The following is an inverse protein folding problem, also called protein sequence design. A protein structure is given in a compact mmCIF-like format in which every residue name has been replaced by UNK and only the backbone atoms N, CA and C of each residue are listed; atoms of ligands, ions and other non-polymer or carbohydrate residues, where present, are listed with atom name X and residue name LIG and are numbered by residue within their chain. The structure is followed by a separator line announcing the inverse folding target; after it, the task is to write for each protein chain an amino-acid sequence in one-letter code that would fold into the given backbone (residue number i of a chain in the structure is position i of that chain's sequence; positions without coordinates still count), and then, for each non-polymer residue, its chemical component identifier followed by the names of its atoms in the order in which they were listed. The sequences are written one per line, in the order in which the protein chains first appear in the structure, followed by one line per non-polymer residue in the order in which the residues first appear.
data_IF_880184040847
#
_entry.id   IF_880184040847
#
_cell.length_a   1.000
_cell.length_b   1.000
_cell.length_c   1.000
_cell.angle_alpha   90.00
_cell.angle_beta   90.00
_cell.angle_gamma   90.00
#
_symmetry.space_group_name_H-M   'P 1'
#
loop_
_entity.id
_entity.type
_entity.pdbx_description
1 polymer ?
#
# COMPACT_ATOMS: atom_id res chain seq x y z
N UNK A 1 3.00 11.04 14.48
CA UNK A 1 3.58 11.17 13.09
C UNK A 1 4.10 12.54 12.60
N UNK A 2 4.80 12.46 11.35
CA UNK A 2 5.19 13.63 10.69
C UNK A 2 4.03 13.74 9.73
N UNK A 3 3.75 14.98 9.47
CA UNK A 3 2.91 15.66 8.40
C UNK A 3 3.11 14.95 7.20
N UNK A 4 2.43 14.47 6.17
CA UNK A 4 3.13 14.15 4.57
C UNK A 4 3.66 12.88 4.69
N UNK A 5 3.51 11.61 5.79
CA UNK A 5 4.35 10.66 5.74
C UNK A 5 3.39 9.29 4.61
N UNK A 6 1.87 9.47 4.77
CA UNK A 6 1.43 8.29 3.86
C UNK A 6 0.49 8.96 3.12
N UNK A 7 0.08 8.77 1.90
CA UNK A 7 -0.73 8.98 0.55
C UNK A 7 -1.74 8.49 -0.10
N UNK A 8 -2.87 9.06 -0.33
CA UNK A 8 -3.43 7.96 -1.19
C UNK A 8 -4.47 8.72 -2.61
N UNK A 9 -4.11 8.14 -3.62
CA UNK A 9 -4.90 8.34 -4.62
C UNK A 9 -5.92 7.97 -4.93
N UNK A 10 -6.97 7.87 -5.21
CA UNK A 10 -8.53 7.04 -6.02
C UNK A 10 -9.27 7.71 -7.09
N UNK A 11 -10.11 7.01 -7.63
CA UNK A 11 -10.61 7.94 -8.21
C UNK A 11 -12.01 8.96 -8.22
N UNK A 12 -12.23 8.62 -6.79
CA UNK A 12 -13.07 9.48 -5.75
C UNK A 12 -12.11 10.80 -5.04
N UNK A 13 -10.57 10.62 -5.39
CA UNK A 13 -10.07 11.87 -4.80
C UNK A 13 -9.62 12.59 -6.04
N UNK A 14 -10.82 12.59 -6.79
CA UNK A 14 -10.16 13.53 -8.34
C UNK A 14 -8.97 13.88 -8.59
N UNK A 15 -8.71 11.91 -9.15
CA UNK A 15 -7.41 11.25 -9.15
C UNK A 15 -6.05 12.49 -8.75
N UNK A 16 -6.40 12.96 -7.56
CA UNK A 16 -4.92 13.63 -7.02
C UNK A 16 -4.45 12.88 -5.62
N UNK A 17 -3.41 13.23 -5.49
CA UNK A 17 -2.89 12.40 -4.45
C UNK A 17 -3.27 13.61 -3.11
N UNK A 18 -4.03 12.59 -1.92
CA UNK A 18 -4.04 13.32 -0.62
C UNK A 18 -3.38 12.79 0.43
N UNK A 19 -2.69 13.68 1.26
CA UNK A 19 -2.67 13.43 3.04
C UNK A 19 -3.01 13.04 3.55
N UNK A 20 -3.14 11.89 3.77
CA UNK A 20 -4.27 11.21 4.82
C UNK A 20 -3.79 11.87 6.19
N UNK A 21 -2.65 12.64 6.57
CA UNK A 21 -3.02 13.10 8.10
C UNK A 21 -3.49 14.29 7.59
N UNK A 22 -3.50 15.10 6.74
CA UNK A 22 -4.21 16.53 6.67
C UNK A 22 -5.58 16.28 6.28
N UNK A 23 -6.26 15.33 5.60
CA UNK A 23 -7.24 15.17 5.41
C UNK A 23 -8.22 13.86 5.89
N UNK A 24 -7.33 13.12 7.05
CA UNK A 24 -8.45 12.10 7.81
C UNK A 24 -8.01 12.46 9.02
N UNK A 25 -6.94 13.20 9.41
CA UNK A 25 -6.30 13.14 10.85
C UNK A 25 -5.76 11.78 11.05
N UNK A 26 -5.32 10.61 9.84
CA UNK A 26 -4.54 9.50 10.10
C UNK A 26 -3.15 9.18 9.89
N UNK A 27 -2.44 8.72 11.16
CA UNK A 27 -1.40 8.79 10.97
C UNK A 27 -0.85 7.15 11.04
N UNK A 28 0.25 6.79 10.53
CA UNK A 28 0.95 4.81 10.45
C UNK A 28 1.28 4.76 11.80
N UNK A 29 0.93 3.37 12.40
CA UNK A 29 1.53 2.80 13.80
C UNK A 29 3.03 2.66 14.05
N UNK A 30 3.51 2.06 14.82
CA UNK A 30 4.63 1.90 14.90
C UNK A 30 4.92 0.57 14.33
N UNK A 31 5.84 0.24 13.05
CA UNK A 31 6.14 -0.78 12.40
C UNK A 31 5.37 -0.87 10.89
N UNK A 32 4.23 0.08 10.94
CA UNK A 32 3.82 0.17 9.76
C UNK A 32 4.48 0.31 8.50
N UNK A 33 5.37 1.07 8.67
CA UNK A 33 6.47 1.25 7.73
C UNK A 33 7.29 0.31 7.55
N UNK A 34 7.89 -0.85 8.22
CA UNK A 34 8.62 -1.73 7.86
C UNK A 34 7.78 -2.84 6.74
N UNK A 35 6.12 -3.32 7.68
CA UNK A 35 5.64 -3.63 6.75
C UNK A 35 5.49 -3.02 5.15
N UNK A 36 5.05 -2.05 4.85
CA UNK A 36 5.17 -1.16 3.48
C UNK A 36 5.86 -1.63 2.78
N UNK A 37 7.48 -1.43 3.09
CA UNK A 37 8.45 -1.77 2.32
C UNK A 37 9.27 -3.07 2.33
N UNK A 38 8.38 -3.93 3.19
CA UNK A 38 8.74 -5.85 2.96
C UNK A 38 8.68 -6.05 1.84
N UNK A 39 9.46 -6.32 1.10
CA UNK A 39 9.67 -7.27 -0.67
C UNK A 39 8.16 -8.26 -0.52
N UNK A 40 7.98 -8.19 -1.60
CA UNK A 40 7.04 -9.09 -2.50
C UNK A 40 7.86 -10.56 -2.55
N UNK A 41 7.17 -11.28 -1.76
CA UNK A 41 7.40 -13.06 -2.26
C UNK A 41 7.70 -13.29 -3.50
N UNK A 42 9.28 -14.40 -3.95
CA UNK A 42 9.02 -15.03 -5.29
C UNK A 42 8.18 -16.01 -5.68
N UNK A 43 7.56 -15.68 -6.64
CA UNK A 43 7.28 -17.29 -7.18
C UNK A 43 8.15 -18.22 -7.28
N UNK A 44 7.87 -19.65 -7.36
CA UNK A 44 8.66 -20.96 -7.43
C UNK A 44 8.72 -20.93 -8.90
N UNK A 45 9.88 -20.88 -9.15
CA UNK A 45 10.56 -21.48 -10.67
C UNK A 45 10.14 -22.72 -10.71
N UNK A 46 9.76 -23.08 -12.08
CA UNK A 46 9.75 -24.56 -12.76
C UNK A 46 10.91 -24.81 -12.78
N UNK A 47 11.25 -26.14 -12.03
CA UNK A 47 12.52 -26.74 -11.47
C UNK A 47 12.38 -28.42 -12.25
N UNK A 48 13.90 -28.72 -12.46
CA UNK A 48 13.95 -30.27 -12.92
C UNK A 48 15.46 -30.53 -12.26
N UNK A 49 15.09 -31.92 -11.42
CA UNK A 49 16.19 -32.39 -10.70
C UNK A 49 16.44 -33.74 -11.54
N UNK A 50 17.91 -33.73 -12.09
CA UNK A 50 18.06 -34.98 -12.97
C UNK A 50 19.36 -35.69 -11.48
N UNK A 51 18.59 -37.46 -12.53
CA UNK A 51 19.81 -38.33 -10.98
C UNK A 51 20.83 -38.37 -11.38
N UNK A 52 21.21 -37.73 -12.42
CA UNK A 52 23.02 -37.77 -12.79
C UNK A 52 23.24 -36.55 -12.26
N UNK A 53 22.91 -35.91 -12.09
CA UNK A 53 23.53 -34.20 -11.66
C UNK A 53 23.13 -33.49 -10.20
N UNK A 54 23.90 -33.07 -10.11
CA UNK A 54 23.79 -32.45 -8.76
C UNK A 54 23.09 -31.46 -8.96
N UNK A 55 22.12 -31.03 -7.23
CA UNK A 55 21.08 -29.70 -7.75
C UNK A 55 20.08 -29.82 -8.69
N UNK A 56 19.38 -29.01 -9.21
CA UNK A 56 18.14 -28.24 -9.47
C UNK A 56 18.43 -27.20 -10.47
N UNK A 57 17.87 -27.74 -11.69
CA UNK A 57 17.99 -26.79 -13.26
C UNK A 57 16.42 -26.09 -12.80
N UNK A 58 16.34 -24.72 -13.44
CA UNK A 58 15.48 -24.22 -13.02
C UNK A 58 15.38 -23.61 -14.91
N UNK A 59 14.14 -23.57 -15.10
CA UNK A 59 13.82 -22.98 -16.53
C UNK A 59 13.69 -21.44 -16.23
N UNK A 60 14.69 -20.79 -17.05
CA UNK A 60 15.18 -19.60 -17.25
C UNK A 60 14.22 -18.37 -16.65
N UNK A 61 12.98 -18.70 -17.99
CA UNK A 61 12.22 -17.73 -18.07
C UNK A 61 10.91 -18.10 -16.76
N UNK A 62 11.18 -18.53 -15.82
CA UNK A 62 10.47 -18.56 -15.00
C UNK A 62 11.12 -18.28 -13.36
N UNK A 63 12.50 -17.77 -13.26
CA UNK A 63 13.11 -17.42 -12.29
C UNK A 63 12.57 -15.86 -11.89
N UNK A 64 12.48 -15.07 -11.40
CA UNK A 64 12.61 -13.65 -11.28
C UNK A 64 10.69 -13.32 -10.95
N UNK A 65 10.16 -13.69 -11.16
CA UNK A 65 8.84 -13.47 -11.42
C UNK A 65 8.23 -13.11 -9.67
N UNK A 66 8.02 -11.87 -9.40
CA UNK A 66 7.09 -12.10 -7.80
C UNK A 66 5.59 -12.20 -7.69
N UNK A 67 5.00 -12.75 -6.87
CA UNK A 67 4.05 -13.17 -6.18
C UNK A 67 3.28 -12.13 -6.15
N UNK A 68 1.73 -12.33 -6.27
CA UNK A 68 0.68 -10.77 -5.40
C UNK A 68 1.41 -10.65 -3.90
N UNK A 69 1.41 -9.66 -3.22
CA UNK A 69 1.78 -9.43 -2.22
C UNK A 69 0.67 -9.10 -1.33
N UNK A 70 0.12 -9.26 -0.39
CA UNK A 70 -0.76 -9.19 0.73
C UNK A 70 -0.07 -7.99 1.45
N UNK A 71 -0.67 -6.98 2.11
CA UNK A 71 -0.11 -5.54 2.83
C UNK A 71 -0.69 -5.19 3.56
N UNK A 72 -0.71 -5.29 4.71
CA UNK A 72 -1.04 -5.59 6.12
C UNK A 72 -0.55 -4.97 6.98
N UNK A 73 -1.42 -3.31 7.55
CA UNK A 73 -0.44 -2.53 8.69
C UNK A 73 -1.81 -2.10 9.59
N UNK A 74 -0.98 -1.45 10.69
CA UNK A 74 -1.78 -0.61 11.29
C UNK A 74 -1.72 0.87 11.17
N UNK A 75 -3.00 1.87 11.31
CA UNK A 75 -3.10 2.84 11.40
C UNK A 75 -3.94 3.62 12.67
N UNK A 76 -3.78 4.34 12.60
CA UNK A 76 -4.98 5.54 13.22
C UNK A 76 -5.10 6.46 12.91
N UNK A 77 -6.82 6.82 13.70
CA UNK A 77 -7.30 8.08 13.11
C UNK A 77 -7.63 8.92 14.65
N UNK A 78 -6.88 10.51 14.47
CA UNK A 78 -7.61 10.95 15.59
C UNK A 78 -7.78 12.21 15.27
N UNK A 79 -9.13 12.81 15.84
CA UNK A 79 -9.60 13.98 15.89
C UNK A 79 -10.07 14.42 17.33
N UNK A 80 -9.99 15.54 17.15
CA UNK A 80 -10.50 16.58 18.36
C UNK A 80 -11.87 16.41 18.91
N UNK A 81 -12.69 15.97 18.04
CA UNK A 81 -14.27 15.62 18.77
C UNK A 81 -14.91 14.43 18.21
N UNK A 82 -16.06 14.03 18.64
CA UNK A 82 -16.46 12.55 18.24
C UNK A 82 -17.13 12.97 16.84
N UNK A 83 -17.72 13.94 16.64
CA UNK A 83 -18.27 14.55 15.19
C UNK A 83 -16.85 14.65 14.18
N UNK A 84 -16.29 15.15 14.29
CA UNK A 84 -14.80 15.80 13.59
C UNK A 84 -14.37 13.71 13.16
N UNK A 85 -14.26 12.98 14.25
CA UNK A 85 -13.82 11.73 14.04
C UNK A 85 -15.00 10.97 13.30
N UNK A 86 -16.49 11.03 13.16
CA UNK A 86 -17.62 10.25 12.02
C UNK A 86 -16.73 10.94 11.04
N UNK A 87 -16.79 12.08 10.79
CA UNK A 87 -16.74 13.02 9.64
C UNK A 87 -15.22 12.40 8.88
N UNK A 88 -14.33 12.18 9.41
CA UNK A 88 -13.24 11.85 8.86
C UNK A 88 -12.84 10.57 8.52
N UNK A 89 -14.09 9.74 9.41
CA UNK A 89 -13.96 7.91 8.96
C UNK A 89 -14.68 7.73 7.68
N UNK A 90 -16.02 8.76 7.76
CA UNK A 90 -16.70 8.66 6.17
C UNK A 90 -16.37 8.77 5.31
N UNK A 91 -15.21 9.75 5.31
CA UNK A 91 -14.83 10.58 4.26
C UNK A 91 -13.55 9.56 4.09
N UNK A 92 -12.82 9.10 4.81
CA UNK A 92 -12.02 8.25 4.34
C UNK A 92 -12.70 6.38 3.27
N UNK A 93 -13.53 6.03 4.09
CA UNK A 93 -14.12 5.38 3.90
C UNK A 93 -14.95 5.66 1.95
N UNK A 94 -15.02 6.65 2.13
CA UNK A 94 -16.21 7.14 0.54
C UNK A 94 -14.83 7.58 -0.43
N UNK A 95 -13.74 8.22 0.31
CA UNK A 95 -12.88 8.40 -0.74
C UNK A 95 -11.80 7.36 -1.11
N UNK A 96 -10.65 6.54 0.14
CA UNK A 96 -10.31 5.82 -0.21
C UNK A 96 -10.91 4.27 -0.25
N UNK A 97 -11.73 3.83 0.25
CA UNK A 97 -12.03 2.17 0.30
C UNK A 97 -12.70 1.63 -0.76
N UNK A 98 -13.84 2.59 -0.78
CA UNK A 98 -15.02 2.48 -1.73
C UNK A 98 -14.72 2.19 -2.64
N UNK A 99 -13.78 2.56 -3.76
CA UNK A 99 -13.16 2.82 -4.49
C UNK A 99 -12.71 1.03 -5.40
N UNK A 100 -11.90 0.67 -3.99
CA UNK A 100 -11.19 -0.46 -4.11
C UNK A 100 -9.92 -1.08 -4.72
N UNK A 101 -10.21 0.12 -6.08
CA UNK A 101 -8.60 0.29 -6.43
C UNK A 101 -7.74 1.48 -5.65
N UNK A 102 -6.72 1.44 -5.00
CA UNK A 102 -6.22 2.70 -4.38
C UNK A 102 -4.32 2.69 -4.74
N UNK A 103 -4.21 4.00 -4.88
CA UNK A 103 -2.95 4.47 -5.47
C UNK A 103 -2.38 4.86 -3.99
N UNK A 104 -1.38 4.19 -3.75
CA UNK A 104 -0.92 4.65 -2.11
C UNK A 104 1.12 4.83 -2.15
N UNK A 105 1.14 5.77 -1.40
CA UNK A 105 2.63 5.89 -1.36
C UNK A 105 2.70 6.47 0.10
N UNK A 106 4.05 6.26 0.36
CA UNK A 106 4.98 6.94 1.67
C UNK A 106 6.20 7.77 1.52
N UNK A 107 6.43 8.22 2.67
CA UNK A 107 7.93 8.70 2.81
C UNK A 107 8.08 8.88 4.06
N UNK A 108 9.23 8.27 4.45
CA UNK A 108 9.88 7.99 5.51
C UNK A 108 11.12 8.83 5.34
N UNK A 109 10.59 9.51 6.40
CA UNK A 109 11.75 11.33 6.75
C UNK A 109 11.64 11.90 5.22
N UNK A 110 12.43 12.09 4.26
CA UNK A 110 12.61 12.23 2.85
C UNK A 110 12.88 11.77 2.08
N UNK A 111 12.67 10.46 2.48
CA UNK A 111 12.95 9.32 1.11
C UNK A 111 11.51 8.54 1.08
N UNK A 112 10.90 8.67 -0.47
CA UNK A 112 9.92 7.91 -0.83
C UNK A 112 10.02 6.71 -0.84
N UNK A 113 8.59 6.22 -0.97
CA UNK A 113 8.21 5.11 -1.14
C UNK A 113 6.63 4.93 -2.10
N UNK A 114 6.76 3.92 -3.44
CA UNK A 114 7.63 3.43 -3.92
C UNK A 114 8.59 3.82 -4.71
N UNK A 115 9.51 3.19 -5.23
CA UNK A 115 10.61 3.99 -6.70
C UNK A 115 10.42 3.33 -7.70
N UNK A 116 10.62 3.76 -8.48
CA UNK A 116 11.33 3.03 -10.10
C UNK A 116 11.95 3.74 -10.46
N UNK A 117 12.50 3.08 -11.97
CA UNK A 117 13.76 3.42 -12.64
C UNK A 117 12.80 4.28 -13.86
N UNK A 118 12.79 5.63 -14.04
CA UNK A 118 12.26 6.03 -15.17
C UNK A 118 14.06 6.64 -16.05
N UNK A 119 13.89 6.34 -17.43
CA UNK A 119 15.60 6.41 -18.15
C UNK A 119 16.24 6.24 -16.91
N UNK A 120 16.83 5.81 -16.59
CA UNK A 120 17.75 5.60 -15.26
C UNK A 120 17.87 6.21 -13.72
N UNK A 121 17.21 7.00 -14.01
CA UNK A 121 16.69 7.79 -12.83
C UNK A 121 15.54 7.30 -11.72
N UNK A 122 16.08 7.10 -10.70
CA UNK A 122 14.96 6.40 -9.77
C UNK A 122 14.03 7.90 -9.37
N UNK A 123 13.12 7.30 -9.32
CA UNK A 123 11.87 8.19 -9.34
C UNK A 123 10.94 7.79 -8.29
N UNK A 124 10.17 8.99 -7.60
CA UNK A 124 9.22 8.43 -6.46
C UNK A 124 7.46 7.96 -7.86
N UNK A 125 7.38 6.83 -7.17
CA UNK A 125 6.30 6.27 -7.70
C UNK A 125 4.65 5.53 -6.89
N UNK A 126 3.90 4.83 -6.99
CA UNK A 126 3.02 4.83 -6.39
C UNK A 126 2.83 3.21 -5.91
N UNK A 127 2.12 2.60 -4.87
CA UNK A 127 1.66 1.18 -5.05
C UNK A 127 0.68 1.00 -5.13
N UNK A 128 0.00 -0.02 -6.44
CA UNK A 128 -1.19 0.07 -7.23
C UNK A 128 -1.79 -1.27 -6.12
N UNK A 129 -2.78 -0.62 -5.24
CA UNK A 129 -3.31 -1.86 -4.55
C UNK A 129 -5.15 -1.95 -4.99
N UNK A 130 -5.23 -3.10 -4.23
CA UNK A 130 -6.65 -3.55 -4.03
C UNK A 130 -7.23 -3.56 -2.67
N UNK A 131 -7.90 -2.73 -2.38
CA UNK A 131 -8.72 -2.79 -0.78
C UNK A 131 -9.63 -4.46 -0.57
N UNK A 132 -8.98 -4.71 0.55
CA UNK A 132 -9.47 -5.97 1.23
C UNK A 132 -10.29 -6.41 2.56
N UNK A 133 -9.76 -5.55 3.33
CA UNK A 133 -10.14 -5.39 4.50
C UNK A 133 -9.87 -4.61 5.06
N UNK A 134 -10.73 -3.90 6.09
CA UNK A 134 -10.31 -2.71 7.15
C UNK A 134 -10.66 -3.51 8.75
N UNK A 135 -10.26 -4.16 9.81
CA UNK A 135 -10.80 -4.46 10.63
C UNK A 135 -10.12 -3.64 11.75
N UNK A 136 -11.12 -3.37 12.88
CA UNK A 136 -10.93 -2.41 14.16
C UNK A 136 -10.28 -3.30 15.26
N UNK A 137 -9.25 -2.47 15.62
CA UNK A 137 -8.29 -2.93 16.46
C UNK A 137 -8.58 -2.12 18.12
N UNK A 138 -8.98 -0.96 17.97
CA UNK A 138 -9.39 -0.08 19.09
C UNK A 138 -9.97 0.80 18.85
N UNK A 139 -10.84 2.06 19.61
CA UNK A 139 -11.63 3.02 19.48
C UNK A 139 -11.93 3.37 20.89
N UNK A 140 -11.30 4.62 21.14
CA UNK A 140 -11.87 5.25 22.20
C UNK A 140 -12.81 6.40 21.40
N UNK A 141 -14.09 6.28 21.67
CA UNK A 141 -15.27 7.51 21.47
C UNK A 141 -15.17 8.03 20.10
N UNK A 142 -14.76 7.03 18.89
CA UNK A 142 -14.33 8.12 17.93
C UNK A 142 -13.50 9.32 17.41
N UNK A 143 -12.73 9.21 18.98
CA UNK A 143 -11.91 10.64 18.54
C UNK A 143 -10.72 10.19 18.40
N UNK A 144 -10.19 8.88 18.52
CA UNK A 144 -9.37 7.53 18.28
C UNK A 144 -9.49 5.96 17.80
N UNK A 145 -9.61 6.46 16.95
CA UNK A 145 -9.57 5.12 15.96
C UNK A 145 -8.06 3.98 15.23
N UNK A 146 -8.12 3.09 15.87
CA UNK A 146 -6.92 2.01 15.80
C UNK A 146 -7.91 1.05 14.55
N UNK A 147 -7.20 0.83 13.48
CA UNK A 147 -7.53 -0.03 12.46
C UNK A 147 -6.28 -0.48 11.42
N UNK A 148 -6.34 -2.03 11.31
CA UNK A 148 -5.64 -2.88 10.54
C UNK A 148 -5.80 -2.82 8.66
N UNK A 149 -5.79 -2.20 8.11
CA UNK A 149 -5.60 -2.25 6.75
C UNK A 149 -5.23 -2.97 5.99
N UNK A 150 -5.93 -4.09 5.23
CA UNK A 150 -5.36 -5.10 4.45
C UNK A 150 -5.41 -4.61 2.89
N UNK A 151 -4.54 -4.67 2.31
CA UNK A 151 -4.53 -4.80 0.59
C UNK A 151 -3.93 -5.64 -0.36
N UNK A 152 -4.27 -5.88 -1.00
CA UNK A 152 -3.39 -7.10 -2.13
C UNK A 152 -2.72 -6.23 -3.48
N UNK A 153 -1.30 -6.31 -3.23
CA UNK A 153 -0.34 -5.89 -4.52
C UNK A 153 -0.33 -6.90 -5.46
N UNK A 154 -1.49 -6.84 -6.55
CA UNK A 154 -1.76 -7.38 -7.53
C UNK A 154 0.04 -8.02 -8.78
N UNK A 155 0.24 -6.68 -8.53
CA UNK A 155 1.59 -7.31 -9.65
C UNK A 155 2.73 -5.96 -8.94
N UNK A 156 3.67 -6.60 -7.67
CA UNK A 156 4.40 -5.87 -7.37
C UNK A 156 5.86 -5.30 -8.27
N UNK A 157 5.76 -5.62 -9.51
CA UNK A 157 6.46 -5.46 -10.56
C UNK A 157 6.68 -3.82 -11.12
N UNK A 158 5.10 -3.66 -10.95
CA UNK A 158 4.44 -2.09 -11.30
C UNK A 158 4.38 -1.72 -9.91
N UNK A 159 4.94 -0.27 -10.14
CA UNK A 159 5.06 0.89 -9.09
C UNK A 159 5.33 1.81 -10.05
N UNK A 160 4.94 2.42 -10.74
CA UNK A 160 5.33 3.51 -11.23
C UNK A 160 3.87 4.57 -11.32
N UNK A 161 3.73 5.96 -11.60
CA UNK A 161 2.68 6.83 -11.55
C UNK A 161 1.60 6.25 -12.39
N UNK A 162 1.96 5.50 -13.59
CA UNK A 162 0.70 5.22 -14.72
C UNK A 162 -0.74 5.48 -13.69
N UNK A 163 -1.55 5.68 -14.37
CA UNK A 163 -2.85 5.18 -13.95
C UNK A 163 -3.53 4.20 -14.44
N UNK A 164 -3.82 3.59 -13.91
CA UNK A 164 -4.46 1.93 -14.48
C UNK A 164 -5.75 2.46 -15.13
N UNK A 165 -6.32 1.18 -15.81
CA UNK A 165 -7.15 1.31 -17.14
C UNK A 165 -8.16 1.01 -16.25
N UNK A 166 -8.60 0.76 -14.49
CA UNK A 166 -9.48 0.51 -13.94
C UNK A 166 -9.91 1.33 -13.19
N UNK A 167 -9.05 2.90 -13.18
CA UNK A 167 -9.76 3.59 -12.14
C UNK A 167 -10.57 4.28 -13.01
N UNK A 168 -10.67 4.55 -14.45
CA UNK A 168 -11.63 5.49 -15.17
C UNK A 168 -12.70 5.45 -15.18
#
# INVERSE_FOLDING_TARGET
MPQGQLFFKTKNTSKQWVDAYTEYGMSLEDGAIGEIITPAPMKEGVSNSLATADGVAYMAGTIGKKNERTLSFNIHILAATEAAGWTAYRKFCREVLDPQYVQMKIVDGTEPFPTYLNNGVETAGALHLLFRSCQQVGRYRMRLLKWTLTFAEPNPSVRDNREPSIMN
#
